data_IF_736365394324
#
_entry.id   IF_736365394324
#
_cell.length_a   1.000
_cell.length_b   1.000
_cell.length_c   1.000
_cell.angle_alpha   90.00
_cell.angle_beta   90.00
_cell.angle_gamma   90.00
#
_symmetry.space_group_name_H-M   'P 1'
#
loop_
_entity.id
_entity.type
_entity.pdbx_description
1 polymer ?
#
# COMPACT_ATOMS: atom_id res chain seq x y z
N UNK A 1 -0.26 3.83 -26.34
CA UNK A 1 -0.34 4.90 -25.32
C UNK A 1 -0.83 4.35 -23.68
N UNK A 2 -2.16 4.07 -24.02
CA UNK A 2 -2.78 3.39 -22.69
C UNK A 2 -1.99 2.52 -21.96
N UNK A 3 -1.52 1.60 -23.07
CA UNK A 3 -0.69 0.02 -22.22
C UNK A 3 0.45 0.53 -21.36
N UNK A 4 1.42 1.60 -22.20
CA UNK A 4 2.54 2.34 -21.33
C UNK A 4 1.76 3.42 -20.02
N UNK A 5 0.97 3.98 -20.18
CA UNK A 5 0.37 3.93 -18.66
C UNK A 5 -0.12 3.69 -18.03
N UNK A 6 -0.71 2.50 -18.04
CA UNK A 6 -1.01 1.26 -17.25
C UNK A 6 0.19 0.70 -16.57
N UNK A 7 1.70 0.40 -17.16
CA UNK A 7 2.45 -0.13 -16.78
C UNK A 7 3.47 1.26 -15.99
N UNK A 8 3.03 2.78 -16.42
CA UNK A 8 3.21 3.53 -15.26
C UNK A 8 2.88 3.47 -13.94
N UNK A 9 1.55 3.37 -14.24
CA UNK A 9 0.26 3.23 -12.82
C UNK A 9 0.83 2.26 -11.83
N UNK A 10 1.13 0.59 -12.75
CA UNK A 10 1.55 0.00 -11.60
C UNK A 10 2.91 0.04 -11.34
N UNK A 11 3.74 0.42 -11.56
CA UNK A 11 5.36 0.81 -11.27
C UNK A 11 5.17 1.81 -10.17
N UNK A 12 4.03 2.69 -10.11
CA UNK A 12 3.75 3.68 -9.02
C UNK A 12 3.26 2.89 -7.61
N UNK A 13 2.41 2.31 -8.06
CA UNK A 13 1.56 1.29 -7.30
C UNK A 13 2.80 0.81 -6.27
N UNK A 14 3.80 -0.09 -7.12
CA UNK A 14 4.55 -1.37 -6.35
C UNK A 14 5.08 -0.30 -5.60
N UNK A 15 5.72 1.24 -5.77
CA UNK A 15 6.70 1.99 -5.08
C UNK A 15 5.81 1.98 -3.67
N UNK A 16 4.66 2.64 -3.98
CA UNK A 16 3.80 2.92 -2.78
C UNK A 16 3.43 1.64 -2.10
N UNK A 17 3.61 0.40 -2.45
CA UNK A 17 3.30 -0.67 -1.41
C UNK A 17 4.95 -0.53 -0.89
N UNK A 18 5.76 -0.90 -1.66
CA UNK A 18 7.23 -0.72 -0.67
C UNK A 18 7.37 0.28 0.61
N UNK A 19 6.93 1.24 -0.19
CA UNK A 19 6.82 2.86 1.06
C UNK A 19 5.54 1.81 2.23
N UNK A 20 4.67 1.88 2.45
CA UNK A 20 4.19 1.09 2.95
C UNK A 20 4.53 -0.05 4.36
N UNK A 21 5.34 -1.00 3.41
CA UNK A 21 5.84 -2.26 4.03
C UNK A 21 6.40 -0.99 5.13
N UNK A 22 7.49 -0.21 4.65
CA UNK A 22 8.45 0.39 5.42
C UNK A 22 7.89 1.31 6.43
N UNK A 23 6.48 1.68 6.55
CA UNK A 23 6.15 2.32 7.33
C UNK A 23 5.30 1.64 8.54
N UNK A 24 5.04 0.73 8.09
CA UNK A 24 4.78 -0.34 9.22
C UNK A 24 5.84 -1.16 10.05
N UNK A 25 6.97 -0.76 9.07
CA UNK A 25 8.09 -1.36 10.00
C UNK A 25 8.45 -0.50 11.29
N UNK A 26 8.18 0.91 10.60
CA UNK A 26 8.56 1.80 11.72
C UNK A 26 7.67 1.80 13.21
N UNK A 27 6.27 1.83 12.75
CA UNK A 27 5.15 2.02 13.15
C UNK A 27 5.53 0.97 14.67
N UNK A 28 5.75 -0.68 13.76
CA UNK A 28 6.19 -1.76 15.02
C UNK A 28 7.66 -1.11 16.05
N UNK A 29 8.82 -0.49 15.15
CA UNK A 29 9.57 -0.01 15.98
C UNK A 29 9.05 0.89 16.84
N UNK A 30 8.56 1.88 16.50
CA UNK A 30 8.08 2.81 17.66
C UNK A 30 7.32 1.86 18.28
N UNK A 31 6.32 1.16 18.33
CA UNK A 31 5.44 0.88 19.40
C UNK A 31 6.22 -0.32 20.34
N UNK A 32 7.89 -1.11 19.48
CA UNK A 32 8.23 -1.73 21.05
C UNK A 32 8.91 -1.04 21.43
N UNK A 33 10.18 0.12 21.06
CA UNK A 33 10.71 1.21 21.51
C UNK A 33 9.73 2.01 23.36
N UNK A 34 8.65 2.21 22.43
CA UNK A 34 7.19 2.77 23.78
C UNK A 34 7.04 1.31 25.10
N UNK A 35 6.76 0.51 24.59
CA UNK A 35 6.73 -1.13 25.13
C UNK A 35 7.54 -1.09 25.88
N UNK A 36 9.61 -1.01 25.88
CA UNK A 36 10.27 -1.23 26.42
C UNK A 36 10.62 -0.18 27.20
N UNK A 37 10.17 1.13 27.18
CA UNK A 37 10.45 2.51 27.88
C UNK A 37 9.24 2.10 28.96
N UNK A 38 7.91 1.92 28.59
CA UNK A 38 6.89 1.73 29.71
C UNK A 38 7.50 0.06 30.78
N UNK A 39 8.25 -0.75 29.72
CA UNK A 39 8.77 -1.76 31.10
C UNK A 39 9.24 -1.36 31.85
N UNK A 40 10.71 -0.58 31.34
CA UNK A 40 11.73 0.12 32.44
C UNK A 40 11.04 0.89 33.41
N UNK A 41 10.23 1.64 32.95
CA UNK A 41 10.04 2.94 33.82
C UNK A 41 8.85 1.66 34.71
N UNK A 42 7.89 0.90 34.86
CA UNK A 42 7.54 -0.13 35.98
C UNK A 42 8.29 -0.90 36.59
N UNK A 43 9.50 -0.94 35.73
CA UNK A 43 10.60 -2.04 36.81
C UNK A 43 11.25 -1.09 38.05
N UNK A 44 11.35 -0.05 37.69
CA UNK A 44 11.90 1.23 38.62
C UNK A 44 10.81 1.29 39.91
N UNK A 45 9.86 1.48 39.55
CA UNK A 45 9.01 1.41 40.74
C UNK A 45 8.89 0.12 42.02
N UNK A 46 9.37 -0.24 41.48
CA UNK A 46 9.52 -2.08 42.01
C UNK A 46 10.74 -1.88 43.21
N UNK A 47 11.75 -1.11 42.55
CA UNK A 47 13.11 -1.42 43.36
C UNK A 47 13.01 -1.04 44.86
N UNK A 48 13.25 -1.77 45.59
CA UNK A 48 13.33 -2.00 47.24
C UNK A 48 14.64 -1.37 47.95
N UNK A 49 15.68 -0.89 46.73
CA UNK A 49 17.12 -0.57 46.77
C UNK A 49 17.21 1.02 47.48
N UNK A 50 15.92 1.77 47.33
CA UNK A 50 15.88 3.06 47.61
C UNK A 50 15.68 3.75 48.66
N UNK A 51 16.74 3.03 50.09
CA UNK A 51 16.99 3.72 51.21
C UNK A 51 17.67 4.70 51.63
N UNK A 52 18.24 5.72 51.03
CA UNK A 52 18.66 7.12 51.26
C UNK A 52 17.77 8.07 50.43
N UNK A 53 18.30 9.03 51.24
CA UNK A 53 17.56 10.74 50.61
C UNK A 53 18.16 10.73 49.18
N UNK A 54 19.38 10.88 49.10
CA UNK A 54 19.68 11.00 47.77
C UNK A 54 19.82 9.91 46.45
N UNK A 55 19.37 8.73 46.92
CA UNK A 55 18.27 7.58 46.19
C UNK A 55 17.06 8.39 45.49
N UNK A 56 16.17 8.82 46.80
CA UNK A 56 15.17 8.68 46.14
C UNK A 56 15.23 10.37 45.67
N UNK A 57 16.17 11.52 45.45
CA UNK A 57 16.39 12.41 44.98
C UNK A 57 16.54 11.96 43.46
N UNK A 58 17.59 10.86 43.34
CA UNK A 58 17.67 10.56 42.04
C UNK A 58 16.64 9.74 41.51
N UNK A 59 15.66 8.78 42.23
CA UNK A 59 14.71 8.42 41.73
C UNK A 59 13.83 9.47 40.94
N UNK A 60 13.48 10.10 42.07
CA UNK A 60 12.40 11.29 41.53
C UNK A 60 12.80 12.13 40.50
N UNK A 61 14.42 12.90 40.10
CA UNK A 61 14.69 13.37 38.86
C UNK A 61 14.55 11.90 37.98
N UNK A 62 14.87 10.96 38.26
CA UNK A 62 15.16 10.02 37.12
C UNK A 62 13.25 9.50 36.56
N UNK A 63 12.48 9.85 37.32
CA UNK A 63 11.04 9.19 36.69
C UNK A 63 10.19 11.01 35.98
N UNK A 64 10.93 11.78 36.49
CA UNK A 64 10.62 13.23 35.79
C UNK A 64 11.40 13.27 34.23
N UNK A 65 12.43 12.57 34.13
CA UNK A 65 13.10 12.43 32.91
C UNK A 65 12.25 11.12 32.01
N UNK A 66 12.06 10.35 32.49
CA UNK A 66 11.58 9.33 31.96
C UNK A 66 10.07 9.43 31.28
N UNK A 67 9.11 10.10 32.30
CA UNK A 67 8.09 10.17 31.78
C UNK A 67 8.12 11.25 30.70
N UNK A 68 8.93 12.36 31.05
CA UNK A 68 8.71 13.35 29.39
C UNK A 68 9.80 12.58 28.63
N UNK A 69 10.51 11.53 28.11
CA UNK A 69 10.62 10.44 27.44
C UNK A 69 9.26 9.94 26.77
N UNK A 70 8.74 9.59 27.71
CA UNK A 70 7.45 8.37 27.51
C UNK A 70 6.28 8.70 26.60
N UNK A 71 6.16 10.50 26.96
CA UNK A 71 5.47 10.95 26.32
C UNK A 71 5.78 11.68 24.88
N UNK A 72 6.67 11.96 24.54
CA UNK A 72 8.04 11.86 23.35
C UNK A 72 7.56 10.61 22.39
N UNK A 73 8.01 9.70 23.13
CA UNK A 73 7.69 8.40 22.43
C UNK A 73 6.18 7.62 22.23
N UNK A 74 4.89 8.16 22.84
CA UNK A 74 3.79 8.13 22.71
C UNK A 74 3.36 9.28 21.24
N UNK A 75 3.83 10.02 21.72
CA UNK A 75 4.10 11.19 19.92
C UNK A 75 4.54 10.64 18.85
N UNK A 76 5.57 10.53 18.74
CA UNK A 76 6.04 9.30 18.06
C UNK A 76 5.59 8.40 17.19
N UNK A 77 5.12 7.51 18.25
CA UNK A 77 4.11 6.07 18.01
C UNK A 77 2.95 6.54 17.13
N UNK A 78 2.19 7.78 17.50
CA UNK A 78 0.85 8.35 17.13
C UNK A 78 1.27 9.09 15.35
N UNK A 79 2.60 10.10 15.41
CA UNK A 79 2.66 9.94 14.03
C UNK A 79 3.44 8.99 12.86
N UNK A 80 3.69 7.95 13.61
CA UNK A 80 4.49 7.31 12.77
C UNK A 80 3.06 6.07 12.26
N UNK A 81 1.85 5.87 13.27
CA UNK A 81 0.54 5.47 13.15
C UNK A 81 -0.26 6.20 11.61
N UNK A 82 -0.32 7.36 12.10
CA UNK A 82 -1.14 8.61 11.12
C UNK A 82 -0.49 8.61 9.94
N UNK A 83 1.40 8.37 9.61
CA UNK A 83 1.70 8.09 8.49
C UNK A 83 1.33 6.93 8.11
N UNK A 84 1.26 5.55 8.12
CA UNK A 84 1.09 4.47 7.97
C UNK A 84 -0.66 4.43 7.34
N UNK A 85 -1.38 5.18 7.79
CA UNK A 85 -2.81 5.06 7.62
C UNK A 85 -3.20 5.95 6.44
N UNK A 86 -2.48 7.51 5.88
CA UNK A 86 -2.20 7.81 5.13
C UNK A 86 -1.80 7.41 4.14
N UNK A 87 -0.91 6.42 4.29
CA UNK A 87 0.17 5.51 2.82
C UNK A 87 -0.83 5.07 2.76
N UNK A 88 -1.44 4.25 3.82
CA UNK A 88 -2.38 3.09 3.40
C UNK A 88 -4.04 3.23 2.08
N UNK A 89 -4.12 4.53 2.83
CA UNK A 89 -5.21 5.22 1.75
C UNK A 89 -4.94 5.57 0.83
N UNK A 90 -3.61 6.15 0.31
CA UNK A 90 -3.32 6.50 -1.07
C UNK A 90 -3.24 5.32 -2.16
N UNK A 91 -2.67 4.32 -1.36
CA UNK A 91 -2.31 2.86 -2.00
C UNK A 91 -3.62 2.19 -2.35
N UNK A 92 -4.65 2.65 -1.37
CA UNK A 92 -6.11 1.94 -2.10
C UNK A 92 -6.60 2.56 -3.05
N UNK A 93 -7.13 4.32 -2.77
CA UNK A 93 -7.08 4.63 -4.06
C UNK A 93 -6.03 4.79 -5.46
N UNK A 94 -4.67 4.59 -5.98
CA UNK A 94 -3.78 4.17 -6.68
C UNK A 94 -4.44 2.60 -7.03
N UNK A 95 -4.72 1.99 -6.36
CA UNK A 95 -4.94 0.45 -6.46
C UNK A 95 -5.87 0.36 -7.15
N UNK A 96 -7.48 1.27 -7.01
CA UNK A 96 -8.37 1.23 -7.84
C UNK A 96 -8.60 2.07 -8.68
N UNK A 97 -7.71 3.05 -8.96
CA UNK A 97 -7.37 3.79 -10.61
C UNK A 97 -6.75 2.58 -11.21
N UNK A 98 -5.50 2.36 -10.78
CA UNK A 98 -4.89 0.92 -11.73
C UNK A 98 -5.26 0.30 -12.40
N UNK A 99 -6.78 -0.46 -11.66
CA UNK A 99 -7.51 -1.47 -11.88
C UNK A 99 -9.00 -0.81 -12.60
N UNK A 100 -9.36 0.35 -12.88
CA UNK A 100 -9.70 1.13 -13.30
C UNK A 100 -8.81 1.17 -15.08
N UNK A 101 -7.89 1.62 -15.04
CA UNK A 101 -7.30 1.77 -16.58
C UNK A 101 -7.20 0.05 -17.25
N UNK A 102 -7.03 -0.74 -16.11
CA UNK A 102 -6.63 -2.47 -16.81
C UNK A 102 -7.92 -2.48 -17.59
N UNK A 103 -9.24 -2.28 -16.77
CA UNK A 103 -10.58 -3.15 -17.39
C UNK A 103 -11.02 -2.13 -18.72
N UNK A 104 -10.44 -1.18 -18.89
CA UNK A 104 -10.26 -0.09 -20.19
C UNK A 104 -9.61 -0.91 -21.32
N UNK A 105 -8.48 -1.69 -20.57
CA UNK A 105 -7.38 -1.72 -21.73
C UNK A 105 -7.80 -3.10 -21.94
N UNK A 106 -8.41 -4.03 -21.12
CA UNK A 106 -9.00 -5.07 -21.08
C UNK A 106 -10.06 -5.12 -22.33
N UNK A 107 -10.80 -4.02 -22.26
CA UNK A 107 -12.40 -3.64 -23.07
C UNK A 107 -12.25 -3.48 -24.22
N UNK A 108 -11.18 -2.80 -24.32
CA UNK A 108 -10.18 -2.43 -25.87
C UNK A 108 -9.71 -3.62 -26.86
N UNK A 109 -9.04 -4.32 -26.23
CA UNK A 109 -8.57 -5.70 -26.75
C UNK A 109 -9.49 -6.50 -26.80
N UNK A 110 -10.63 -6.95 -26.31
CA UNK A 110 -11.73 -7.43 -26.85
C UNK A 110 -12.87 -6.68 -27.84
N UNK A 111 -13.34 -5.46 -27.84
CA UNK A 111 -13.57 -4.72 -28.79
C UNK A 111 -13.01 -4.65 -30.37
N UNK A 112 -11.69 -4.60 -30.01
CA UNK A 112 -10.67 -4.40 -31.50
C UNK A 112 -11.16 -6.32 -32.05
N UNK A 113 -10.91 -7.20 -31.30
CA UNK A 113 -10.92 -8.94 -31.63
C UNK A 113 -12.24 -9.17 -32.08
N UNK A 114 -13.30 -8.86 -31.59
CA UNK A 114 -14.48 -8.55 -31.95
C UNK A 114 -14.83 -8.23 -33.26
N UNK A 115 -14.38 -6.67 -33.31
CA UNK A 115 -14.66 -6.26 -34.82
C UNK A 115 -13.29 -6.72 -36.00
N UNK A 116 -12.75 -7.43 -35.83
CA UNK A 116 -11.56 -8.25 -36.40
C UNK A 116 -12.27 -9.60 -36.91
N UNK A 117 -12.77 -10.31 -36.11
CA UNK A 117 -13.52 -11.27 -36.59
C UNK A 117 -14.92 -11.11 -37.45
N UNK A 118 -15.64 -10.49 -37.06
CA UNK A 118 -16.81 -9.86 -37.88
C UNK A 118 -16.80 -9.04 -38.62
N UNK A 119 -14.93 -9.06 -39.18
CA UNK A 119 -14.58 -8.47 -40.46
C UNK A 119 -14.30 -9.86 -41.27
N UNK A 120 -13.41 -10.42 -40.71
CA UNK A 120 -13.19 -11.56 -41.23
C UNK A 120 -14.30 -12.62 -41.94
N UNK A 121 -15.35 -12.70 -40.94
CA UNK A 121 -16.81 -13.60 -40.95
C UNK A 121 -17.57 -12.72 -42.72
N UNK A 122 -17.58 -11.37 -42.36
CA UNK A 122 -17.71 -10.64 -43.67
C UNK A 122 -17.33 -10.87 -44.81
N UNK A 123 -15.45 -10.87 -45.24
CA UNK A 123 -15.02 -11.67 -46.29
C UNK A 123 -15.41 -12.87 -46.46
N UNK A 124 -15.39 -14.32 -45.36
CA UNK A 124 -15.69 -14.96 -45.61
C UNK A 124 -16.59 -15.66 -46.31
N UNK A 125 -18.29 -15.04 -45.61
CA UNK A 125 -19.32 -14.89 -46.69
C UNK A 125 -19.33 -14.49 -48.11
N UNK A 126 -18.51 -13.36 -48.16
CA UNK A 126 -18.44 -12.71 -50.00
C UNK A 126 -17.89 -13.99 -50.77
N UNK A 127 -16.21 -14.01 -49.94
CA UNK A 127 -15.65 -15.65 -50.84
C UNK A 127 -17.03 -16.63 -51.36
N UNK A 128 -17.75 -17.00 -50.10
CA UNK A 128 -18.59 -18.36 -50.53
C UNK A 128 -19.69 -17.62 -51.47
N UNK A 129 -20.57 -16.21 -51.18
CA UNK A 129 -21.24 -16.20 -52.15
C UNK A 129 -20.62 -15.86 -53.52
N UNK A 130 -19.59 -15.60 -54.01
CA UNK A 130 -18.60 -15.29 -55.21
C UNK A 130 -18.37 -16.85 -55.69
N UNK A 131 -17.90 -17.39 -55.04
CA UNK A 131 -17.74 -18.75 -55.34
C UNK A 131 -18.83 -19.84 -56.00
N UNK A 132 -20.01 -19.76 -55.27
CA UNK A 132 -21.41 -20.28 -55.54
C UNK A 132 -21.55 -19.51 -56.76
N UNK A 133 -21.87 -17.66 -57.20
CA UNK A 133 -22.41 -17.42 -58.29
C UNK A 133 -21.52 -17.93 -59.17
N UNK A 134 -20.25 -18.05 -59.28
CA UNK A 134 -19.26 -18.58 -60.26
C UNK A 134 -19.40 -20.34 -60.80
N UNK A 135 -20.20 -21.08 -59.51
CA UNK A 135 -20.31 -22.63 -59.71
C UNK A 135 -21.59 -22.54 -60.82
N UNK A 136 -22.84 -21.70 -60.40
CA UNK A 136 -24.12 -21.11 -61.24
C UNK A 136 -24.11 -20.87 -62.76
N UNK A 137 -22.90 -19.86 -62.87
CA UNK A 137 -22.67 -19.85 -64.82
C UNK A 137 -21.66 -20.23 -65.11
N UNK A 138 -21.38 -21.19 -64.73
CA UNK A 138 -20.38 -22.40 -65.46
C UNK A 138 -21.36 -23.37 -66.11
#
# INVERSE_FOLDING_TARGET
MLNKFLVIQKNKLDVMLAKQAQLQLKSLEEQQRLAQLQLHIDSMDKSSQMRSALSLQNLSGMKGILSGLSNQQIERFKDSQQDEKRQQQACLKQMSFTKGIEGIVSNRVLTKQDYANKQEEKNLDEMISQAYVRKLYK
#
